data_IF_364948165047
#
_entry.id   IF_364948165047
#
_cell.length_a   1.000
_cell.length_b   1.000
_cell.length_c   1.000
_cell.angle_alpha   90.00
_cell.angle_beta   90.00
_cell.angle_gamma   90.00
#
_symmetry.space_group_name_H-M   'P 1'
#
loop_
_entity.id
_entity.type
_entity.pdbx_description
1 polymer ?
#
# COMPACT_ATOMS: atom_id res chain seq x y z
N UNK A 1 2.75 6.80 -2.51
CA UNK A 1 4.32 6.29 -2.89
C UNK A 1 4.27 6.41 -4.07
N UNK A 2 4.38 7.11 -4.75
CA UNK A 2 4.71 7.92 -6.36
C UNK A 2 6.35 6.60 -6.89
N UNK A 3 6.89 6.53 -7.93
CA UNK A 3 7.90 5.99 -8.24
C UNK A 3 9.27 6.98 -8.01
N UNK A 4 8.53 8.65 -7.88
CA UNK A 4 9.48 9.25 -7.79
C UNK A 4 10.49 9.31 -6.56
N UNK A 5 8.82 8.90 -5.30
CA UNK A 5 9.31 8.93 -3.63
C UNK A 5 10.45 7.89 -3.62
N UNK A 6 9.93 6.33 -4.51
CA UNK A 6 10.44 5.37 -4.55
C UNK A 6 12.14 5.48 -4.92
N UNK A 7 12.33 6.22 -5.60
CA UNK A 7 14.04 6.60 -6.36
C UNK A 7 14.80 7.09 -4.81
N UNK A 8 13.46 8.74 -4.07
CA UNK A 8 14.54 8.59 -2.92
C UNK A 8 14.76 8.07 -2.34
N UNK A 9 13.86 6.90 -1.96
CA UNK A 9 14.10 6.42 -0.59
C UNK A 9 15.51 5.03 -1.03
N UNK A 10 15.46 4.58 -2.51
CA UNK A 10 16.38 3.90 -3.24
C UNK A 10 17.93 4.79 -3.03
N UNK A 11 17.84 5.80 -3.07
CA UNK A 11 19.42 6.56 -2.95
C UNK A 11 19.40 6.36 -1.67
N UNK A 12 18.86 7.50 -0.82
CA UNK A 12 18.54 7.43 0.85
C UNK A 12 18.81 6.31 1.33
N UNK A 13 18.54 5.10 1.03
CA UNK A 13 19.21 3.98 1.54
C UNK A 13 20.56 3.38 1.25
N UNK A 14 20.95 3.65 0.03
CA UNK A 14 22.28 3.43 -0.88
C UNK A 14 23.65 4.31 0.14
N UNK A 15 23.07 5.54 0.26
CA UNK A 15 23.88 6.72 0.66
C UNK A 15 23.60 5.70 2.47
N UNK A 16 23.07 5.35 2.72
CA UNK A 16 22.44 5.14 4.51
C UNK A 16 22.41 6.51 5.28
N UNK A 17 21.33 7.11 4.70
CA UNK A 17 20.72 8.03 4.99
C UNK A 17 19.62 7.41 6.27
N UNK A 18 19.44 8.17 7.37
CA UNK A 18 18.26 7.68 7.85
C UNK A 18 16.77 7.86 7.33
N UNK A 19 15.65 6.79 7.96
CA UNK A 19 14.67 7.25 7.81
C UNK A 19 13.87 8.29 7.99
N UNK A 20 14.25 8.74 9.02
CA UNK A 20 13.52 10.26 9.35
C UNK A 20 14.07 11.13 7.91
N UNK A 21 15.62 11.08 7.91
CA UNK A 21 15.85 12.11 6.77
C UNK A 21 15.44 11.95 5.46
N UNK A 22 15.30 10.47 5.54
CA UNK A 22 14.27 10.35 3.94
C UNK A 22 13.01 11.00 3.83
N UNK A 23 12.56 10.49 5.57
CA UNK A 23 10.60 10.56 5.15
C UNK A 23 10.86 12.64 5.34
N UNK A 24 11.59 13.18 5.75
CA UNK A 24 11.84 14.73 5.64
C UNK A 24 11.68 15.33 3.91
N UNK A 25 12.91 14.47 3.65
CA UNK A 25 13.12 14.81 2.23
C UNK A 25 11.76 14.53 1.23
N UNK A 26 10.84 13.57 1.33
CA UNK A 26 9.66 13.41 0.90
C UNK A 26 8.36 14.08 1.39
N UNK A 27 8.70 15.09 2.81
CA UNK A 27 7.23 15.28 3.12
C UNK A 27 6.09 14.06 3.53
N UNK A 28 6.42 12.88 3.90
CA UNK A 28 6.20 11.96 4.24
C UNK A 28 6.12 11.37 6.03
N UNK A 29 5.69 10.73 6.66
CA UNK A 29 5.68 10.25 8.06
C UNK A 29 6.79 9.01 7.92
N UNK A 30 7.91 8.81 9.24
CA UNK A 30 8.71 8.00 8.95
C UNK A 30 8.38 6.75 8.98
N UNK A 31 7.24 6.57 9.79
CA UNK A 31 6.41 4.98 9.42
C UNK A 31 6.14 4.47 8.03
N UNK A 32 6.03 5.62 7.35
CA UNK A 32 5.67 5.29 5.85
C UNK A 32 6.30 5.01 5.07
N UNK A 33 7.84 5.52 5.28
CA UNK A 33 9.16 5.20 4.84
C UNK A 33 9.91 3.65 5.49
N UNK A 34 9.18 3.48 6.76
CA UNK A 34 9.66 2.17 7.27
C UNK A 34 8.82 0.95 6.60
N UNK A 35 7.63 1.21 6.58
CA UNK A 35 6.55 0.42 6.33
C UNK A 35 7.22 -0.50 4.41
N UNK A 36 7.59 0.84 3.96
CA UNK A 36 7.74 0.73 2.52
C UNK A 36 9.22 0.00 2.51
N UNK A 37 10.26 0.29 3.16
CA UNK A 37 11.49 -0.72 2.93
C UNK A 37 11.12 -1.65 3.53
N UNK A 38 10.39 -2.09 4.69
CA UNK A 38 10.29 -3.73 5.33
C UNK A 38 9.54 -4.23 4.16
N UNK A 39 8.47 -3.73 3.45
CA UNK A 39 7.64 -4.39 2.37
C UNK A 39 8.23 -4.97 0.95
N UNK A 40 9.28 -4.01 0.76
CA UNK A 40 9.49 -4.38 -0.86
C UNK A 40 11.45 -4.12 -0.49
N UNK A 41 12.24 -4.21 0.32
CA UNK A 41 13.27 -4.49 0.51
C UNK A 41 13.52 -6.09 0.60
N UNK A 42 14.85 -6.57 0.75
CA UNK A 42 15.50 -7.42 1.05
C UNK A 42 16.46 -7.27 1.93
N UNK A 43 16.73 -7.94 2.97
CA UNK A 43 17.48 -7.86 3.92
C UNK A 43 18.31 -9.24 5.01
N UNK A 44 19.24 -9.37 4.75
CA UNK A 44 19.59 -10.86 5.83
C UNK A 44 19.52 -10.46 7.08
N UNK A 45 18.33 -10.72 7.67
CA UNK A 45 18.03 -10.08 9.21
C UNK A 45 16.82 -9.34 8.91
N UNK A 46 16.28 -8.64 10.28
CA UNK A 46 14.95 -7.72 10.30
C UNK A 46 15.81 -6.12 9.73
N UNK A 47 14.90 -5.31 9.21
CA UNK A 47 15.23 -3.99 8.99
C UNK A 47 15.08 -3.10 10.30
N UNK A 48 16.17 -2.94 11.02
CA UNK A 48 16.04 -1.97 12.30
C UNK A 48 15.64 -2.96 13.32
N UNK A 49 15.96 -4.19 13.89
CA UNK A 49 15.65 -5.24 14.62
C UNK A 49 16.36 -4.35 15.89
N UNK A 50 17.33 -4.01 16.16
CA UNK A 50 17.73 -3.26 17.37
C UNK A 50 16.81 -2.27 17.69
N UNK A 51 15.61 -1.55 17.41
CA UNK A 51 15.09 -0.34 17.58
C UNK A 51 13.22 -0.81 17.44
N UNK A 52 13.61 -2.41 18.13
CA UNK A 52 11.77 -2.64 18.02
C UNK A 52 12.09 -2.99 19.96
N UNK A 53 10.68 -2.60 20.35
CA UNK A 53 10.19 -2.89 21.43
C UNK A 53 10.38 -4.46 22.34
N UNK A 54 11.14 -4.46 23.03
CA UNK A 54 11.76 -5.92 23.47
C UNK A 54 13.05 -6.48 22.75
N UNK A 55 13.26 -5.59 21.70
CA UNK A 55 14.88 -6.29 20.89
C UNK A 55 16.11 -6.48 22.13
N UNK A 56 16.46 -7.54 22.43
CA UNK A 56 17.61 -7.70 23.27
C UNK A 56 18.99 -6.85 22.98
N UNK A 57 19.36 -6.48 24.25
CA UNK A 57 20.84 -5.00 24.32
C UNK A 57 21.94 -5.79 23.89
N UNK A 58 21.72 -7.03 23.19
CA UNK A 58 23.42 -7.52 22.34
C UNK A 58 23.35 -6.59 21.53
N UNK A 59 24.86 -6.21 21.18
CA UNK A 59 24.86 -5.48 20.04
C UNK A 59 25.32 -6.32 18.82
N UNK A 60 25.08 -5.81 17.74
CA UNK A 60 24.58 -6.13 16.07
C UNK A 60 24.45 -5.16 15.23
N UNK A 61 25.17 -5.90 14.18
CA UNK A 61 25.03 -4.54 12.79
C UNK A 61 23.54 -4.16 12.43
N UNK A 62 22.85 -3.13 12.45
CA UNK A 62 21.76 -3.64 11.85
C UNK A 62 21.19 -3.85 10.53
N UNK A 63 20.33 -4.61 10.35
CA UNK A 63 20.44 -5.10 8.42
C UNK A 63 20.22 -4.08 7.49
N UNK A 64 21.33 -3.73 6.11
CA UNK A 64 21.16 -3.20 4.84
C UNK A 64 20.43 -3.80 4.31
N UNK A 65 18.98 -2.74 3.85
CA UNK A 65 18.48 -3.82 3.32
C UNK A 65 18.87 -3.08 1.76
N UNK A 66 18.54 -4.09 0.86
CA UNK A 66 18.69 -3.86 -0.55
C UNK A 66 16.98 -3.56 -0.92
N UNK A 67 17.16 -2.09 -1.16
CA UNK A 67 15.97 -1.61 -1.50
C UNK A 67 16.27 -1.86 -2.86
N UNK A 68 14.93 -1.38 -3.97
CA UNK A 68 14.99 -1.34 -5.42
C UNK A 68 13.91 -0.35 -5.84
N UNK A 69 13.75 0.78 -6.53
CA UNK A 69 13.08 1.81 -6.48
C UNK A 69 11.56 1.08 -7.98
N UNK A 70 12.09 0.57 -9.02
CA UNK A 70 11.74 -0.13 -10.25
C UNK A 70 10.73 -1.20 -9.51
N UNK A 71 11.31 -2.35 -8.66
CA UNK A 71 10.97 -3.37 -8.27
C UNK A 71 9.67 -3.39 -7.28
N UNK A 72 10.13 -2.10 -6.52
CA UNK A 72 9.02 -1.75 -5.82
C UNK A 72 7.98 -1.30 -5.92
N UNK A 73 8.02 -0.50 -7.22
CA UNK A 73 6.95 -0.43 -8.03
C UNK A 73 5.96 -1.15 -8.73
N UNK A 74 6.87 -1.75 -9.53
CA UNK A 74 5.98 -3.21 -10.41
C UNK A 74 5.13 -4.13 -9.31
N UNK A 75 5.70 -4.44 -8.07
CA UNK A 75 4.86 -5.21 -6.81
C UNK A 75 3.32 -4.21 -6.28
N UNK A 76 4.18 -3.14 -6.25
CA UNK A 76 2.62 -2.37 -5.90
C UNK A 76 1.63 -2.11 -7.00
N UNK A 77 1.94 -1.90 -8.26
CA UNK A 77 0.90 -2.00 -9.27
C UNK A 77 0.45 -3.60 -9.56
N UNK A 78 1.55 -4.55 -9.58
CA UNK A 78 0.63 -5.74 -9.19
C UNK A 78 -0.11 -5.94 -8.27
N UNK A 79 0.18 -5.61 -6.65
CA UNK A 79 -0.59 -5.54 -5.90
C UNK A 79 -1.97 -4.92 -5.85
N UNK A 80 -1.48 -3.93 -6.92
CA UNK A 80 -2.80 -3.34 -6.91
C UNK A 80 -3.79 -3.88 -7.86
N UNK A 81 -3.59 -4.36 -8.92
CA UNK A 81 -4.67 -5.48 -9.86
C UNK A 81 -5.62 -5.79 -8.94
N UNK A 82 -6.80 -5.65 -8.86
CA UNK A 82 -7.74 -6.62 -8.64
C UNK A 82 -8.06 -7.80 -9.59
N UNK A 83 -7.42 -9.25 -8.83
CA UNK A 83 -7.37 -9.98 -10.21
C UNK A 83 -8.78 -10.57 -10.38
N UNK A 84 -9.74 -10.53 -9.73
CA UNK A 84 -11.52 -10.82 -9.50
C UNK A 84 -12.08 -9.48 -10.19
N UNK A 85 -12.52 -9.73 -11.70
CA UNK A 85 -14.06 -8.76 -11.60
C UNK A 85 -14.75 -8.31 -10.79
N UNK A 86 -15.04 -7.05 -10.81
CA UNK A 86 -15.98 -6.15 -9.83
C UNK A 86 -17.24 -7.14 -9.55
N UNK A 87 -18.38 -7.03 -8.35
CA UNK A 87 -19.46 -7.32 -9.03
C UNK A 87 -20.40 -7.21 -9.66
N UNK A 88 -20.37 -5.61 -9.93
CA UNK A 88 -20.91 -5.13 -11.31
C UNK A 88 -20.64 -5.41 -12.36
N UNK A 89 -19.30 -5.84 -12.80
CA UNK A 89 -18.51 -5.91 -14.25
C UNK A 89 -19.19 -7.95 -14.33
N UNK A 90 -19.74 -8.62 -13.29
CA UNK A 90 -20.08 -9.79 -13.85
C UNK A 90 -21.68 -9.91 -13.60
N UNK A 91 -22.33 -9.39 -13.26
CA UNK A 91 -23.93 -8.92 -13.27
C UNK A 91 -24.50 -8.12 -13.88
N UNK A 92 -24.50 -7.75 -15.10
CA UNK A 92 -25.13 -6.83 -16.00
C UNK A 92 -26.47 -6.06 -15.37
N UNK A 93 -27.59 -6.94 -14.88
CA UNK A 93 -28.49 -6.36 -13.92
C UNK A 93 -28.42 -5.80 -12.85
N UNK A 94 -27.95 -6.23 -12.13
CA UNK A 94 -26.92 -5.36 -10.80
C UNK A 94 -26.33 -4.01 -11.34
N UNK A 95 -25.41 -4.15 -12.56
CA UNK A 95 -25.14 -3.08 -12.64
C UNK A 95 -26.22 -2.16 -12.99
N UNK A 96 -27.15 -2.46 -14.18
CA UNK A 96 -27.98 -1.21 -14.60
C UNK A 96 -28.87 -1.17 -13.57
N UNK A 97 -29.03 -1.86 -12.68
CA UNK A 97 -29.96 -0.62 -11.07
C UNK A 97 -29.25 -0.01 -10.95
N UNK A 98 -27.78 -0.52 -10.39
CA UNK A 98 -26.89 0.69 -9.83
C UNK A 98 -27.01 2.11 -10.55
N UNK A 99 -26.83 1.60 -11.92
CA UNK A 99 -26.53 2.66 -12.67
C UNK A 99 -27.94 3.72 -12.87
N UNK A 100 -29.14 3.08 -12.58
CA UNK A 100 -30.24 3.93 -12.67
C UNK A 100 -30.47 4.48 -11.84
N UNK A 101 -30.28 3.87 -10.74
CA UNK A 101 -30.56 4.95 -9.16
C UNK A 101 -29.25 5.42 -8.77
N UNK A 102 -28.58 5.66 -9.75
CA UNK A 102 -26.98 6.92 -9.31
C UNK A 102 -27.95 7.79 -10.37
N UNK A 103 -28.27 7.62 -11.56
CA UNK A 103 -28.86 8.63 -12.73
C UNK A 103 -29.99 9.39 -11.88
N UNK A 104 -30.81 8.58 -11.24
CA UNK A 104 -31.98 9.59 -10.50
C UNK A 104 -31.44 10.44 -8.68
N UNK A 105 -29.98 10.46 -8.64
CA UNK A 105 -29.23 10.84 -7.79
C UNK A 105 -30.02 9.95 -6.38
N UNK A 106 -29.68 8.95 -6.33
CA UNK A 106 -30.11 8.06 -4.87
C UNK A 106 -28.58 8.42 -4.24
N UNK A 107 -28.71 8.39 -2.71
CA UNK A 107 -27.13 8.03 -2.27
C UNK A 107 -26.69 6.45 -2.53
N UNK A 108 -25.17 6.04 -2.17
CA UNK A 108 -24.62 5.35 -2.27
C UNK A 108 -25.60 4.24 -1.31
N UNK A 109 -25.99 4.89 0.26
CA UNK A 109 -26.37 4.10 0.81
C UNK A 109 -27.92 3.63 1.12
N UNK A 110 -28.62 4.71 -0.10
CA UNK A 110 -30.11 3.99 -0.31
C UNK A 110 -29.85 3.29 -1.28
N UNK A 111 -29.21 3.07 -2.12
CA UNK A 111 -28.72 2.04 -3.10
C UNK A 111 -28.55 0.90 -2.82
N UNK A 112 -27.89 0.76 -1.98
CA UNK A 112 -27.48 -0.83 -1.18
C UNK A 112 -28.62 -1.03 -0.30
N UNK A 113 -28.82 -0.19 0.13
CA UNK A 113 -30.39 -1.22 0.96
C UNK A 113 -31.57 -1.30 0.08
N UNK A 114 -31.66 -0.76 -0.86
CA UNK A 114 -32.56 -1.28 -1.71
C UNK A 114 -32.10 -2.44 -2.65
N UNK A 115 -31.25 -2.42 -2.96
CA UNK A 115 -30.30 -3.60 -3.66
C UNK A 115 -30.39 -5.36 -2.54
N UNK A 116 -30.39 -4.72 -1.47
CA UNK A 116 -30.30 -5.99 -0.51
C UNK A 116 -31.97 -6.39 -0.58
N UNK A 117 -32.81 -5.81 -0.72
CA UNK A 117 -34.44 -6.08 -0.75
C UNK A 117 -35.02 -6.73 -1.92
N UNK A 118 -34.47 -5.98 -3.07
CA UNK A 118 -34.74 -6.26 -4.86
C UNK A 118 -33.95 -7.53 -5.13
N UNK A 119 -32.94 -7.68 -4.31
CA UNK A 119 -32.08 -8.98 -5.60
C UNK A 119 -31.86 -10.04 -4.03
N UNK A 120 -32.65 -10.24 -2.86
CA UNK A 120 -32.43 -11.59 -2.16
C UNK A 120 -33.23 -12.12 -2.51
N UNK A 121 -32.47 -13.33 -3.08
CA UNK A 121 -32.89 -14.35 -3.55
C UNK A 121 -31.69 -15.48 -3.18
#
# INVERSE_FOLDING_TARGET
MTLGERVVIDVGVRMGRSIRKIAEELGRAPSTVMREIERNAFCYGRYRQRYRFGAPKKGGRDAKPRYRAAGAQARAQQRARRPKPGKLAVNERLHDEVQTRLLEKYSPQQIARRLQLDFSR
#
